data_IF_371889711433
#
_entry.id   IF_371889711433
#
_cell.length_a   1.000
_cell.length_b   1.000
_cell.length_c   1.000
_cell.angle_alpha   90.00
_cell.angle_beta   90.00
_cell.angle_gamma   90.00
#
_symmetry.space_group_name_H-M   'P 1'
#
loop_
_entity.id
_entity.type
_entity.pdbx_description
1 polymer ?
#
# COMPACT_ATOMS: atom_id res chain seq x y z
N UNK A 1 -35.02 19.03 -13.14
CA UNK A 1 -35.08 16.97 -13.09
C UNK A 1 -35.20 16.97 -11.36
N UNK A 2 -36.28 16.05 -11.13
CA UNK A 2 -36.30 15.50 -9.99
C UNK A 2 -36.36 13.90 -10.05
N UNK A 3 -35.49 13.51 -9.69
CA UNK A 3 -35.20 12.04 -9.07
C UNK A 3 -35.71 11.47 -7.96
N UNK A 4 -36.74 10.42 -6.90
CA UNK A 4 -36.50 10.01 -6.21
C UNK A 4 -35.81 9.81 -5.45
N UNK A 5 -35.53 9.59 -4.27
CA UNK A 5 -34.03 8.90 -3.47
C UNK A 5 -34.32 7.68 -3.49
N UNK A 6 -35.66 7.33 -3.52
CA UNK A 6 -35.39 5.41 -3.52
C UNK A 6 -35.03 4.76 -4.99
N UNK A 7 -35.33 5.28 -6.05
CA UNK A 7 -34.83 5.31 -7.39
C UNK A 7 -33.42 5.32 -7.37
N UNK A 8 -32.78 6.47 -6.60
CA UNK A 8 -31.28 6.28 -6.83
C UNK A 8 -30.35 5.16 -6.00
N UNK A 9 -30.84 5.05 -4.97
CA UNK A 9 -30.59 3.99 -3.72
C UNK A 9 -30.25 2.55 -4.48
N UNK A 10 -31.82 2.26 -4.86
CA UNK A 10 -31.77 1.57 -5.86
C UNK A 10 -30.73 1.09 -7.33
N UNK A 11 -30.74 1.94 -7.92
CA UNK A 11 -29.58 1.90 -9.00
C UNK A 11 -28.24 2.02 -8.57
N UNK A 12 -28.05 2.14 -7.08
CA UNK A 12 -26.67 1.89 -6.65
C UNK A 12 -26.62 0.92 -5.92
N UNK A 13 -27.64 0.06 -5.42
CA UNK A 13 -27.91 -1.39 -5.48
C UNK A 13 -27.10 -2.37 -6.13
N UNK A 14 -28.17 -1.69 -7.47
CA UNK A 14 -27.72 -2.16 -8.75
C UNK A 14 -26.18 -2.40 -9.10
N UNK A 15 -25.71 -1.35 -8.82
CA UNK A 15 -24.16 -0.88 -9.78
C UNK A 15 -23.42 -1.76 -8.28
N UNK A 16 -23.41 -1.87 -7.16
CA UNK A 16 -22.58 -2.50 -6.33
C UNK A 16 -22.86 -4.10 -6.55
N UNK A 17 -24.24 -4.64 -6.90
CA UNK A 17 -23.90 -5.84 -7.14
C UNK A 17 -23.48 -6.48 -8.54
N UNK A 18 -23.69 -5.45 -9.33
CA UNK A 18 -22.52 -5.49 -10.65
C UNK A 18 -21.63 -6.04 -10.36
N UNK A 19 -20.94 -5.05 -9.47
CA UNK A 19 -19.37 -5.18 -8.80
C UNK A 19 -18.84 -6.01 -7.78
N UNK A 20 -19.77 -6.79 -7.53
CA UNK A 20 -19.69 -8.05 -6.88
C UNK A 20 -18.47 -9.13 -7.44
N UNK A 21 -17.81 -9.60 -6.84
CA UNK A 21 -16.52 -11.02 -7.15
C UNK A 21 -17.25 -12.09 -6.87
N UNK A 22 -17.24 -13.00 -7.79
CA UNK A 22 -17.45 -13.67 -7.18
C UNK A 22 -16.65 -15.07 -6.72
N UNK A 23 -17.10 -15.78 -5.78
CA UNK A 23 -15.85 -16.97 -5.28
C UNK A 23 -14.38 -16.91 -5.66
N UNK A 24 -14.82 -17.59 -6.94
CA UNK A 24 -13.64 -17.98 -7.82
C UNK A 24 -12.62 -16.62 -8.10
N UNK A 25 -13.43 -15.65 -8.52
CA UNK A 25 -12.75 -14.45 -8.80
C UNK A 25 -11.85 -13.89 -7.54
N UNK A 26 -12.55 -13.91 -6.24
CA UNK A 26 -11.64 -13.39 -5.14
C UNK A 26 -10.31 -14.12 -4.39
N UNK A 27 -10.43 -15.84 -4.88
CA UNK A 27 -9.49 -16.33 -4.43
C UNK A 27 -7.95 -16.43 -5.93
N UNK A 28 -8.35 -15.72 -7.04
CA UNK A 28 -7.76 -15.21 -7.70
C UNK A 28 -6.77 -13.99 -7.15
N UNK A 29 -8.03 -12.81 -6.54
CA UNK A 29 -7.30 -11.43 -6.54
C UNK A 29 -6.26 -11.51 -5.07
N UNK A 30 -6.99 -12.65 -4.36
CA UNK A 30 -6.23 -13.50 -3.08
C UNK A 30 -4.47 -13.53 -3.78
N UNK A 31 -4.69 -14.78 -4.39
CA UNK A 31 -3.63 -15.26 -4.92
C UNK A 31 -2.30 -14.60 -5.41
N UNK A 32 -2.99 -13.72 -6.16
CA UNK A 32 -2.05 -12.52 -6.60
C UNK A 32 -1.40 -11.57 -5.58
N UNK A 33 -2.29 -10.95 -4.60
CA UNK A 33 -1.85 -10.06 -3.74
C UNK A 33 -0.82 -10.49 -2.99
N UNK A 34 -1.00 -12.06 -2.26
CA UNK A 34 0.21 -12.46 -1.65
C UNK A 34 0.93 -12.79 -1.90
N UNK A 35 0.81 -13.35 -3.31
CA UNK A 35 2.53 -12.90 -4.11
C UNK A 35 2.95 -11.58 -4.22
N UNK A 36 2.57 -10.70 -4.64
CA UNK A 36 2.52 -9.62 -4.68
C UNK A 36 3.38 -8.67 -3.50
N UNK A 37 2.38 -9.38 -2.09
CA UNK A 37 3.06 -8.67 -1.24
C UNK A 37 4.66 -9.49 -0.69
N UNK A 38 4.52 -11.32 -0.80
CA UNK A 38 5.83 -11.80 -0.68
C UNK A 38 6.79 -11.27 -1.53
N UNK A 39 6.78 -10.76 -2.55
CA UNK A 39 7.64 -10.45 -3.61
C UNK A 39 8.41 -9.39 -2.73
N UNK A 40 7.47 -8.07 -2.10
CA UNK A 40 7.68 -7.14 -1.26
C UNK A 40 8.06 -7.52 -0.05
N UNK A 41 7.83 -8.21 0.63
CA UNK A 41 8.74 -8.32 1.54
C UNK A 41 10.34 -8.87 1.33
N UNK A 42 10.39 -9.77 1.08
CA UNK A 42 11.89 -10.38 0.07
C UNK A 42 12.01 -9.08 0.03
N UNK A 43 12.23 -8.11 -0.72
CA UNK A 43 12.74 -6.91 -1.20
C UNK A 43 13.54 -5.93 0.01
N UNK A 44 11.84 -6.00 0.72
CA UNK A 44 12.45 -5.29 2.24
C UNK A 44 13.10 -5.46 3.13
N UNK A 45 13.26 -7.17 3.08
CA UNK A 45 14.18 -7.83 3.48
C UNK A 45 15.40 -7.77 3.17
N UNK A 46 15.40 -7.73 1.84
CA UNK A 46 17.00 -7.52 1.29
C UNK A 46 17.88 -6.01 1.86
N UNK A 47 16.66 -4.83 1.93
CA UNK A 47 16.99 -3.91 1.97
C UNK A 47 17.76 -3.77 3.32
N UNK A 48 16.38 -4.20 3.89
CA UNK A 48 17.09 -4.10 5.76
C UNK A 48 18.26 -4.91 6.19
N UNK A 49 18.60 -6.06 5.54
CA UNK A 49 20.12 -6.38 5.73
C UNK A 49 21.28 -5.55 4.71
N UNK A 50 20.97 -4.89 3.36
CA UNK A 50 22.20 -4.00 2.67
C UNK A 50 22.19 -3.00 3.79
N UNK A 51 21.14 -2.07 4.24
CA UNK A 51 21.20 -1.35 5.34
C UNK A 51 22.17 -1.53 6.66
N UNK A 52 21.72 -2.84 7.64
CA UNK A 52 22.01 -3.14 8.27
C UNK A 52 24.23 -3.24 8.20
N UNK A 53 24.35 -4.51 7.18
CA UNK A 53 25.32 -4.03 6.65
C UNK A 53 26.28 -2.68 6.56
N UNK A 54 25.73 -1.79 6.07
CA UNK A 54 25.78 -0.40 5.59
C UNK A 54 26.17 0.23 7.05
N UNK A 55 25.64 0.17 8.22
CA UNK A 55 25.24 0.25 9.46
C UNK A 55 26.61 -0.30 10.51
N UNK A 56 26.95 -1.49 10.08
CA UNK A 56 27.77 -1.97 10.64
C UNK A 56 29.29 -1.56 10.09
N UNK A 57 29.64 -1.55 8.90
CA UNK A 57 30.57 -1.13 7.91
C UNK A 57 31.25 0.40 8.12
N UNK A 58 29.76 1.20 8.76
CA UNK A 58 30.09 2.91 9.00
C UNK A 58 30.32 2.96 11.01
N UNK A 59 30.28 1.95 11.37
CA UNK A 59 30.50 1.36 13.39
C UNK A 59 31.69 1.27 13.00
N UNK A 60 32.53 0.14 12.32
CA UNK A 60 33.64 0.03 12.16
C UNK A 60 34.73 1.10 11.51
N UNK A 61 34.66 1.92 10.86
CA UNK A 61 34.69 3.00 10.45
C UNK A 61 35.67 4.03 11.24
N UNK A 62 33.95 4.01 12.33
CA UNK A 62 34.27 5.16 13.29
C UNK A 62 35.40 4.23 14.28
N UNK A 63 34.99 3.11 15.22
CA UNK A 63 36.13 2.47 15.65
C UNK A 63 37.78 2.69 15.19
N UNK A 64 37.44 2.31 14.23
CA UNK A 64 39.15 3.04 13.37
C UNK A 64 39.33 4.19 13.45
N UNK A 65 38.53 5.00 13.64
CA UNK A 65 38.83 6.57 13.72
C UNK A 65 39.19 7.12 15.45
N UNK A 66 38.51 5.89 16.29
CA UNK A 66 38.85 6.42 17.62
C UNK A 66 40.41 5.80 17.72
N UNK A 67 41.13 4.64 17.37
CA UNK A 67 41.61 3.74 17.31
C UNK A 67 43.39 4.88 16.79
N UNK A 68 42.78 5.36 16.12
CA UNK A 68 43.92 6.12 14.95
C UNK A 68 44.10 7.44 16.16
N UNK A 69 43.33 8.58 16.45
CA UNK A 69 43.08 9.44 17.41
C UNK A 69 43.56 9.04 19.06
N UNK A 70 43.32 8.16 19.78
CA UNK A 70 43.29 7.63 21.23
C UNK A 70 44.80 7.56 21.24
N UNK A 71 45.05 5.97 20.69
CA UNK A 71 46.46 5.26 20.46
C UNK A 71 47.67 5.44 19.81
N UNK A 72 46.95 5.60 18.51
CA UNK A 72 48.15 5.90 17.54
C UNK A 72 48.13 6.68 17.51
N UNK A 73 47.43 7.95 18.11
CA UNK A 73 47.94 9.62 17.66
C UNK A 73 48.04 10.14 16.68
N UNK A 74 47.73 9.42 15.19
CA UNK A 74 48.07 9.66 13.79
C UNK A 74 47.34 10.70 13.19
N UNK A 75 46.48 11.23 14.06
CA UNK A 75 45.45 12.14 13.03
C UNK A 75 45.25 13.47 14.44
N UNK A 76 45.09 14.70 14.12
CA UNK A 76 44.54 15.73 14.93
C UNK A 76 43.19 16.26 14.97
N UNK A 77 43.20 16.67 16.33
CA UNK A 77 41.67 16.66 16.71
C UNK A 77 40.74 17.12 15.73
N UNK A 78 40.92 18.31 14.82
CA UNK A 78 40.05 18.61 13.82
C UNK A 78 39.36 17.67 12.79
N UNK A 79 40.84 16.90 12.78
CA UNK A 79 40.56 16.17 11.60
C UNK A 79 39.68 14.63 11.96
N UNK A 80 39.69 14.36 13.05
CA UNK A 80 38.95 13.34 13.95
C UNK A 80 37.41 13.93 13.67
N UNK A 81 37.08 15.12 14.55
CA UNK A 81 36.28 15.76 14.88
C UNK A 81 35.22 15.83 13.37
N UNK A 82 36.01 16.37 11.96
CA UNK A 82 35.65 16.47 10.65
C UNK A 82 34.96 14.79 10.36
N UNK A 83 35.96 13.84 10.48
CA UNK A 83 35.05 12.79 9.95
C UNK A 83 34.13 11.80 11.17
N UNK A 84 34.25 12.23 12.18
CA UNK A 84 33.64 11.48 13.22
C UNK A 84 32.22 12.19 12.62
N UNK A 85 32.13 12.82 12.93
CA UNK A 85 30.83 13.94 12.08
C UNK A 85 30.15 13.75 10.94
N UNK A 86 30.76 13.49 9.99
CA UNK A 86 30.07 12.97 8.83
C UNK A 86 29.86 11.50 8.84
N UNK A 87 30.36 10.53 9.54
CA UNK A 87 30.19 9.27 9.90
C UNK A 87 28.77 8.76 10.49
N UNK A 88 28.75 10.15 11.48
CA UNK A 88 27.35 9.92 12.44
C UNK A 88 26.07 10.63 11.84
N UNK A 89 26.87 10.79 10.92
CA UNK A 89 25.66 12.30 9.88
C UNK A 89 25.07 10.47 8.93
N UNK A 90 26.19 9.92 8.54
CA UNK A 90 25.67 8.59 7.29
C UNK A 90 25.08 7.71 8.08
N UNK A 91 25.46 7.80 9.52
CA UNK A 91 24.94 6.16 10.98
C UNK A 91 23.36 7.20 10.99
N UNK A 92 22.54 8.06 10.93
CA UNK A 92 21.75 8.55 11.21
C UNK A 92 20.87 8.81 9.84
N UNK A 93 20.99 9.20 8.92
CA UNK A 93 21.07 8.68 7.64
C UNK A 93 19.96 6.94 7.19
N UNK A 94 21.22 6.10 7.50
CA UNK A 94 21.37 4.75 7.99
C UNK A 94 20.01 4.39 8.69
N UNK A 95 20.09 5.14 9.84
CA UNK A 95 19.28 4.52 11.21
C UNK A 95 17.53 5.40 9.99
N UNK A 96 17.44 6.01 9.22
CA UNK A 96 16.02 6.68 9.01
C UNK A 96 15.49 5.65 8.08
N UNK A 97 16.60 5.80 7.20
CA UNK A 97 15.75 4.61 6.05
C UNK A 97 15.52 3.05 6.22
N UNK A 98 16.33 2.41 7.29
CA UNK A 98 15.67 1.48 8.15
C UNK A 98 14.47 1.65 8.60
N UNK A 99 14.24 2.61 9.29
CA UNK A 99 12.95 2.82 10.18
C UNK A 99 11.87 3.12 9.03
N UNK A 100 12.44 3.81 7.70
CA UNK A 100 11.03 3.34 6.93
C UNK A 100 10.54 2.25 6.17
N UNK A 101 11.50 1.51 6.09
CA UNK A 101 11.61 0.06 5.78
C UNK A 101 10.70 -0.52 6.46
N UNK A 102 11.10 -0.52 7.61
CA UNK A 102 10.29 -1.38 8.76
C UNK A 102 8.66 -1.11 8.73
N UNK A 103 8.75 0.08 9.11
CA UNK A 103 7.00 0.71 8.87
C UNK A 103 6.33 0.47 8.09
N UNK A 104 6.77 -0.35 6.72
CA UNK A 104 5.82 -1.13 6.13
C UNK A 104 4.88 -2.20 6.33
N UNK A 105 5.10 -2.61 7.52
CA UNK A 105 4.30 -3.80 7.93
C UNK A 105 3.32 -3.69 7.86
N UNK A 106 2.47 -4.19 6.87
CA UNK A 106 0.88 -4.28 7.17
C UNK A 106 0.19 -5.51 6.72
N UNK A 107 -0.86 -5.85 7.98
CA UNK A 107 -1.61 -7.18 8.27
C UNK A 107 -2.42 -7.38 6.92
N UNK A 108 -1.40 -7.79 5.65
CA UNK A 108 -2.08 -8.09 4.19
C UNK A 108 -3.09 -9.05 4.26
N UNK A 109 -3.02 -10.06 5.45
CA UNK A 109 -4.10 -11.38 5.24
C UNK A 109 -5.06 -10.96 6.32
N UNK A 110 -5.09 -10.34 7.28
CA UNK A 110 -6.06 -9.76 7.92
C UNK A 110 -6.92 -9.42 6.89
N UNK A 111 -6.38 -8.42 6.17
CA UNK A 111 -7.33 -7.33 5.23
C UNK A 111 -7.63 -8.13 3.86
N UNK A 112 -7.33 -9.19 3.66
CA UNK A 112 -7.61 -9.90 2.95
C UNK A 112 -8.20 -11.04 3.01
N UNK A 113 -8.59 -11.44 4.25
CA UNK A 113 -9.47 -12.46 4.86
C UNK A 113 -10.75 -11.52 4.80
N UNK A 114 -11.05 -9.90 5.38
CA UNK A 114 -11.97 -8.62 5.16
C UNK A 114 -12.55 -8.40 3.84
N UNK A 115 -11.44 -8.33 3.38
CA UNK A 115 -11.94 -8.49 1.84
C UNK A 115 -13.00 -9.80 1.17
N UNK A 116 -12.71 -10.60 1.38
CA UNK A 116 -13.21 -11.85 1.56
C UNK A 116 -14.69 -12.28 1.88
N UNK A 117 -14.69 -11.67 2.82
CA UNK A 117 -15.96 -11.36 3.80
C UNK A 117 -17.33 -10.58 2.52
N UNK A 118 -16.52 -9.33 2.79
CA UNK A 118 -17.41 -7.86 2.63
C UNK A 118 -17.43 -7.51 0.99
N UNK A 119 -16.60 -7.97 0.11
CA UNK A 119 -16.62 -7.36 -1.22
C UNK A 119 -17.47 -8.73 -1.91
N UNK A 120 -17.83 -9.70 -1.99
CA UNK A 120 -19.02 -10.32 -2.25
C UNK A 120 -20.54 -10.19 -1.71
N UNK A 121 -20.43 -9.61 -1.05
CA UNK A 121 -21.45 -9.06 -0.09
C UNK A 121 -22.03 -7.45 -0.37
N UNK A 122 -21.14 -6.76 -0.81
CA UNK A 122 -21.24 -5.01 -0.86
C UNK A 122 -22.71 -4.55 -0.83
N UNK A 123 -24.18 -5.44 -1.55
CA UNK A 123 -25.43 -4.38 -1.83
C UNK A 123 -25.82 -5.10 -0.45
N UNK A 124 -25.72 -5.60 -0.14
CA UNK A 124 -26.42 -6.25 1.08
C UNK A 124 -25.81 -5.35 1.92
N UNK A 125 -24.56 -5.23 2.44
CA UNK A 125 -23.87 -4.04 3.04
C UNK A 125 -24.09 -2.96 3.04
N UNK A 126 -24.85 -2.38 1.74
CA UNK A 126 -25.36 -0.86 1.58
C UNK A 126 -26.85 -1.08 2.06
N UNK A 127 -27.42 -1.55 2.05
CA UNK A 127 -28.75 -1.62 2.29
C UNK A 127 -29.28 -1.65 3.74
N UNK A 128 -28.08 -2.38 4.36
CA UNK A 128 -28.04 -2.40 6.07
C UNK A 128 -27.51 -1.55 6.73
N UNK A 129 -26.90 -0.38 5.72
CA UNK A 129 -26.02 0.68 6.42
C UNK A 129 -26.72 1.80 6.41
N UNK A 130 -26.16 2.21 7.88
CA UNK A 130 -26.60 3.65 8.44
C UNK A 130 -26.43 4.55 7.15
N UNK A 131 -26.78 5.91 6.92
CA UNK A 131 -26.41 7.10 5.94
C UNK A 131 -25.20 7.41 6.34
N UNK A 132 -24.22 7.41 7.61
CA UNK A 132 -23.27 7.39 7.64
C UNK A 132 -22.26 6.54 6.89
N UNK A 133 -22.77 5.43 7.43
CA UNK A 133 -21.60 4.49 6.79
C UNK A 133 -22.07 4.31 5.50
N UNK A 134 -23.40 4.47 4.69
CA UNK A 134 -23.61 4.70 3.39
C UNK A 134 -22.49 6.02 2.69
N UNK A 135 -22.30 6.62 3.20
CA UNK A 135 -21.61 8.17 3.33
C UNK A 135 -19.60 7.74 3.07
N UNK A 136 -19.25 6.60 4.33
CA UNK A 136 -18.22 6.07 4.46
C UNK A 136 -18.37 5.03 2.82
N UNK A 137 -18.62 4.39 3.15
CA UNK A 137 -18.99 3.29 1.55
C UNK A 137 -19.00 3.66 0.56
N UNK A 138 -19.21 4.70 0.26
CA UNK A 138 -19.29 5.96 -1.42
C UNK A 138 -18.32 6.18 -1.64
N UNK A 139 -17.53 6.72 -0.57
CA UNK A 139 -16.27 7.49 -0.66
C UNK A 139 -15.15 6.39 -1.03
N UNK A 140 -14.87 4.93 -0.57
CA UNK A 140 -14.25 3.67 -0.15
C UNK A 140 -14.36 3.03 -1.90
N UNK A 141 -15.61 2.92 -2.13
CA UNK A 141 -16.01 2.10 -3.66
C UNK A 141 -16.14 3.30 -5.04
N UNK A 142 -15.77 4.26 -4.00
CA UNK A 142 -16.25 5.22 -5.23
C UNK A 142 -15.26 7.00 -5.25
N UNK A 143 -14.05 6.87 -5.06
CA UNK A 143 -13.15 8.47 -4.36
C UNK A 143 -13.46 9.22 -5.18
N UNK A 144 -13.79 8.97 -6.65
CA UNK A 144 -14.05 10.36 -7.26
C UNK A 144 -14.87 10.35 -7.66
N UNK A 145 -16.51 9.95 -6.22
CA UNK A 145 -17.61 10.23 -6.76
C UNK A 145 -18.23 9.32 -8.02
N UNK A 146 -19.54 9.36 -8.05
CA UNK A 146 -20.44 8.48 -9.24
C UNK A 146 -21.22 9.79 -9.60
N UNK A 147 -21.09 9.53 -11.10
CA UNK A 147 -21.93 10.67 -12.52
C UNK A 147 -22.99 9.78 -12.38
N UNK A 148 -24.36 10.24 -12.74
CA UNK A 148 -25.50 9.53 -13.37
C UNK A 148 -25.91 10.18 -14.56
N UNK A 149 -26.44 9.63 -15.57
CA UNK A 149 -26.69 9.44 -17.14
C UNK A 149 -27.57 9.91 -17.41
N UNK A 150 -28.36 9.76 -16.52
CA UNK A 150 -30.02 9.70 -16.52
C UNK A 150 -30.84 8.64 -16.68
N UNK A 151 -29.92 7.43 -17.18
CA UNK A 151 -30.28 5.95 -17.54
C UNK A 151 -29.85 5.35 -15.68
N UNK A 152 -28.45 5.52 -15.75
CA UNK A 152 -28.15 4.86 -14.96
C UNK A 152 -26.85 5.41 -14.12
N UNK A 153 -26.26 5.04 -12.91
CA UNK A 153 -25.27 5.26 -12.73
C UNK A 153 -23.52 5.01 -13.23
N UNK A 154 -23.03 5.65 -13.26
CA UNK A 154 -21.80 5.30 -13.86
C UNK A 154 -20.39 5.95 -12.69
N UNK A 155 -19.50 4.81 -12.57
CA UNK A 155 -18.45 5.36 -11.76
C UNK A 155 -17.46 6.12 -12.69
N UNK A 156 -16.81 7.33 -12.05
CA UNK A 156 -16.45 7.91 -12.71
C UNK A 156 -14.74 7.40 -13.01
N UNK A 157 -14.77 6.70 -13.66
CA UNK A 157 -13.14 6.24 -14.30
C UNK A 157 -12.35 5.43 -13.20
N UNK A 158 -12.76 5.14 -12.38
CA UNK A 158 -11.99 4.15 -11.03
C UNK A 158 -12.90 3.45 -9.91
N UNK A 159 -13.67 2.76 -10.95
CA UNK A 159 -14.71 2.09 -10.29
C UNK A 159 -13.67 0.93 -9.16
N UNK A 160 -13.01 1.05 -8.22
CA UNK A 160 -12.14 0.49 -7.50
C UNK A 160 -10.81 0.35 -8.41
N UNK A 161 -9.46 0.80 -8.35
CA UNK A 161 -8.46 0.30 -8.56
C UNK A 161 -7.97 -1.31 -8.67
N UNK A 162 -8.68 -1.70 -8.11
CA UNK A 162 -8.92 -3.72 -7.95
C UNK A 162 -9.01 -4.15 -9.09
N UNK A 163 -9.79 -3.54 -9.96
CA UNK A 163 -10.74 -4.07 -10.76
C UNK A 163 -9.59 -3.88 -12.18
N UNK A 164 -8.67 -2.66 -11.84
CA UNK A 164 -7.90 -2.64 -13.38
C UNK A 164 -6.43 -3.23 -13.66
N UNK A 165 -6.23 -3.59 -12.45
CA UNK A 165 -5.40 -4.93 -12.24
C UNK A 165 -5.57 -6.58 -13.40
N UNK A 166 -6.56 -6.29 -13.48
CA UNK A 166 -7.57 -7.47 -14.20
C UNK A 166 -7.31 -6.83 -15.79
N UNK A 167 -6.53 -5.34 -16.24
CA UNK A 167 -6.30 -5.93 -17.39
C UNK A 167 -4.87 -6.64 -17.90
N UNK A 168 -5.14 -7.69 -18.66
CA UNK A 168 -3.84 -8.61 -19.13
C UNK A 168 -2.70 -7.62 -19.05
N UNK A 169 -1.84 -7.58 -18.15
CA UNK A 169 -0.77 -7.18 -18.80
C UNK A 169 -0.45 -7.34 -20.42
N UNK A 170 -0.46 -6.46 -20.87
CA UNK A 170 -0.48 -6.55 -22.72
C UNK A 170 1.43 -6.53 -22.45
N UNK A 171 1.71 -7.67 -23.21
CA UNK A 171 3.26 -8.00 -23.53
C UNK A 171 4.54 -6.60 -23.82
N UNK A 172 4.43 -5.86 -23.09
CA UNK A 172 5.93 -5.43 -23.48
C UNK A 172 7.00 -5.55 -22.63
N UNK A 173 7.66 -6.40 -23.09
CA UNK A 173 8.64 -6.66 -21.71
C UNK A 173 10.14 -5.61 -21.81
N UNK A 174 10.27 -4.39 -22.20
CA UNK A 174 11.55 -3.90 -21.61
C UNK A 174 11.06 -2.39 -20.57
N UNK A 175 9.93 -2.59 -20.05
CA UNK A 175 9.78 -1.43 -18.32
C UNK A 175 9.64 -2.35 -17.44
N UNK A 176 10.22 -3.85 -17.18
CA UNK A 176 10.03 -4.71 -15.91
C UNK A 176 10.30 -3.90 -14.52
N UNK A 177 10.92 -3.16 -14.62
CA UNK A 177 11.46 -2.19 -13.23
C UNK A 177 10.38 -1.25 -12.74
N UNK A 178 9.71 -0.38 -14.04
CA UNK A 178 8.64 0.24 -13.32
C UNK A 178 7.13 -0.09 -13.81
N UNK A 179 6.80 -1.22 -14.06
CA UNK A 179 5.36 -1.95 -13.54
C UNK A 179 5.57 -2.92 -12.70
N UNK A 180 6.75 -3.36 -12.22
CA UNK A 180 6.70 -3.65 -10.78
C UNK A 180 6.69 -2.57 -9.79
N UNK A 181 6.94 -1.83 -9.81
CA UNK A 181 6.77 -0.52 -9.26
C UNK A 181 5.39 0.15 -9.13
N UNK A 182 4.88 0.79 -10.24
CA UNK A 182 3.61 0.87 -10.62
C UNK A 182 2.93 0.02 -9.87
N UNK A 183 2.81 -1.46 -9.87
CA UNK A 183 2.10 -2.71 -9.81
C UNK A 183 1.94 -2.52 -7.80
N UNK A 184 3.21 -2.42 -7.44
CA UNK A 184 3.01 -2.51 -5.68
C UNK A 184 2.68 -1.08 -5.40
N UNK A 185 2.54 0.17 -6.03
CA UNK A 185 1.92 1.22 -5.34
C UNK A 185 0.33 0.89 -5.42
N UNK A 186 -0.09 0.57 -6.00
CA UNK A 186 -1.62 -0.06 -6.69
C UNK A 186 -1.96 -1.17 -5.04
N UNK A 187 -1.18 -2.14 -5.46
CA UNK A 187 -1.37 -3.20 -3.95
C UNK A 187 -1.47 -2.62 -2.68
N UNK A 188 -0.32 -1.62 -2.05
CA UNK A 188 -0.62 -0.86 -1.12
C UNK A 188 -1.84 0.28 -1.26
N UNK A 189 -2.29 1.02 -2.43
CA UNK A 189 -3.18 1.87 -1.99
C UNK A 189 -4.71 0.83 -2.01
N UNK A 190 -4.45 -0.39 -2.73
CA UNK A 190 -5.68 -0.96 -2.69
C UNK A 190 -5.66 -1.82 -0.99
N UNK A 191 -4.67 -2.06 -0.48
CA UNK A 191 -4.73 -2.64 1.11
C UNK A 191 -5.12 -1.52 1.92
N UNK A 192 -4.98 -0.48 1.88
CA UNK A 192 -4.99 1.23 2.35
C UNK A 192 -6.62 1.31 2.44
N UNK A 193 -7.34 1.09 0.79
CA UNK A 193 -8.95 0.97 1.23
C UNK A 193 -9.40 -0.10 1.53
N UNK A 194 -9.18 -0.88 1.77
CA UNK A 194 -9.77 -2.13 2.45
C UNK A 194 -9.77 -1.80 3.69
N UNK A 195 -8.76 -1.81 4.36
CA UNK A 195 -8.53 -1.89 5.96
C UNK A 195 -9.10 -0.17 6.51
N UNK A 196 -9.71 0.96 5.49
CA UNK A 196 -10.75 1.69 5.50
C UNK A 196 -11.88 1.37 5.58
N UNK A 197 -12.40 0.25 4.85
CA UNK A 197 -13.58 -0.39 5.13
C UNK A 197 -13.64 -1.08 6.68
N UNK A 198 -12.74 -1.36 7.20
CA UNK A 198 -13.08 -2.23 8.97
C UNK A 198 -13.39 -1.17 9.62
N UNK A 199 -13.69 -0.33 9.42
CA UNK A 199 -13.93 1.33 10.35
C UNK A 199 -15.86 1.19 10.14
N UNK A 200 -15.88 1.00 9.16
CA UNK A 200 -17.60 1.10 8.65
C UNK A 200 -18.24 -0.14 9.11
N UNK A 201 -17.47 -0.93 8.99
CA UNK A 201 -18.25 -2.72 8.96
C UNK A 201 -18.54 -2.95 10.18
N UNK A 202 -18.07 -2.08 11.12
CA UNK A 202 -18.19 -2.47 12.56
C UNK A 202 -19.62 -2.11 13.30
#
# INVERSE_FOLDING_TARGET
>A
MNISKTKLEDLFVDELTRLQPTPGFMRLVKDRVLRAWREMQGDAKQRIAEIERRQKAIREKLDRLDQAFLFERSIDIETYDRHRDTLREELTLAQMDRHSAELEEMDVEGILAFAERVLPRASNLWVQSSLAQKQQLQQVFFPDGIRFDRKKLVGTGTTLPVFNYLNPISEQKKELVDQARASRNHVATWLDRVAALRSVAR
#
